data_IF_187311845941
#
_entry.id   IF_187311845941
#
_cell.length_a   1.000
_cell.length_b   1.000
_cell.length_c   1.000
_cell.angle_alpha   90.00
_cell.angle_beta   90.00
_cell.angle_gamma   90.00
#
_symmetry.space_group_name_H-M   'P 1'
#
loop_
_entity.id
_entity.type
_entity.pdbx_description
1 polymer ?
#
# COMPACT_ATOMS: atom_id res chain seq x y z
N UNK A 1 23.49 1.06 17.74
CA UNK A 1 22.78 1.38 16.29
C UNK A 1 21.84 2.58 16.20
N UNK A 2 21.50 3.01 15.02
CA UNK A 2 20.44 3.79 14.92
C UNK A 2 19.04 3.44 15.17
N UNK A 3 18.15 3.56 15.69
CA UNK A 3 17.22 2.66 16.21
C UNK A 3 16.23 2.68 14.11
N UNK A 4 15.80 1.80 14.03
CA UNK A 4 15.13 1.44 12.96
C UNK A 4 13.49 1.38 13.23
N UNK A 5 12.54 2.62 12.64
CA UNK A 5 11.48 2.48 12.65
C UNK A 5 10.64 1.76 11.07
N UNK A 6 9.71 1.32 11.14
CA UNK A 6 9.04 0.84 10.18
C UNK A 6 7.53 1.06 10.08
N UNK A 7 7.16 2.20 9.77
CA UNK A 7 5.63 2.55 10.18
C UNK A 7 4.38 2.00 9.12
N UNK A 8 4.95 1.16 8.16
CA UNK A 8 4.50 1.32 7.08
C UNK A 8 4.86 -0.46 6.90
N UNK A 9 3.73 -1.61 7.07
CA UNK A 9 3.47 -3.28 6.79
C UNK A 9 2.62 -3.45 6.62
N UNK A 10 2.49 -4.91 5.49
CA UNK A 10 1.08 -5.61 5.45
C UNK A 10 0.92 -7.13 6.20
N UNK A 11 0.42 -7.20 6.49
CA UNK A 11 0.18 -9.06 7.13
C UNK A 11 -0.89 -9.71 6.15
N UNK A 12 -1.09 -10.71 6.21
CA UNK A 12 -2.30 -12.18 6.01
C UNK A 12 -3.47 -11.30 6.13
N UNK A 13 -3.99 -10.25 6.94
CA UNK A 13 -4.99 -9.61 6.85
C UNK A 13 -5.44 -8.72 5.62
N UNK A 14 -4.64 -8.29 4.82
CA UNK A 14 -4.62 -7.76 3.39
C UNK A 14 -3.93 -8.45 2.33
N UNK A 15 -2.69 -8.14 2.05
CA UNK A 15 -2.06 -8.87 1.12
C UNK A 15 -0.72 -9.24 1.43
N UNK A 16 -0.37 -8.82 2.73
CA UNK A 16 0.76 -9.79 3.06
C UNK A 16 1.41 -11.00 3.12
N UNK A 17 1.92 -11.41 3.54
CA UNK A 17 2.71 -12.80 3.49
C UNK A 17 2.67 -13.85 5.13
N UNK A 18 3.35 -12.50 6.00
CA UNK A 18 2.98 -12.94 7.32
C UNK A 18 1.84 -12.69 8.15
N UNK A 19 1.48 -13.44 9.22
CA UNK A 19 0.59 -13.14 10.59
C UNK A 19 0.87 -11.70 10.98
N UNK A 20 0.68 -11.79 11.92
CA UNK A 20 1.22 -9.91 12.81
C UNK A 20 2.11 -10.70 13.96
N UNK A 21 2.06 -11.39 14.02
CA UNK A 21 3.08 -12.64 15.59
C UNK A 21 3.94 -12.75 14.50
N UNK A 22 4.10 -13.20 13.41
CA UNK A 22 5.36 -13.95 12.35
C UNK A 22 6.13 -12.31 12.02
N UNK A 23 5.51 -11.61 11.28
CA UNK A 23 5.82 -9.90 11.37
C UNK A 23 6.31 -9.29 12.31
N UNK A 24 6.06 -9.24 13.57
CA UNK A 24 6.63 -8.91 14.95
C UNK A 24 8.25 -9.34 15.25
N UNK A 25 7.70 -10.79 15.43
CA UNK A 25 9.16 -11.85 15.55
C UNK A 25 9.86 -11.41 14.40
N UNK A 26 10.22 -11.46 13.40
CA UNK A 26 10.72 -11.03 12.12
C UNK A 26 11.31 -9.79 12.37
N UNK A 27 10.17 -8.89 12.55
CA UNK A 27 10.83 -7.16 12.71
C UNK A 27 11.82 -7.22 14.03
N UNK A 28 11.50 -8.23 15.34
CA UNK A 28 11.91 -7.74 16.38
C UNK A 28 13.67 -8.61 16.32
N UNK A 29 13.54 -9.72 15.44
CA UNK A 29 15.11 -10.39 14.98
C UNK A 29 15.98 -9.85 14.38
N UNK A 30 15.25 -8.72 13.35
CA UNK A 30 16.00 -8.17 12.71
C UNK A 30 16.62 -6.60 13.30
N UNK A 31 15.96 -6.42 14.59
CA UNK A 31 16.64 -4.73 14.89
C UNK A 31 15.45 -3.54 15.07
N UNK A 32 14.65 -3.98 14.63
CA UNK A 32 13.71 -2.83 14.22
C UNK A 32 13.29 -2.98 15.66
N UNK A 33 12.80 -1.14 15.53
CA UNK A 33 12.62 -0.73 17.34
C UNK A 33 11.31 -0.24 17.47
N UNK A 34 10.52 -0.01 16.33
CA UNK A 34 9.23 0.51 15.94
C UNK A 34 8.42 -0.14 15.07
N UNK A 35 7.47 -0.94 14.68
CA UNK A 35 6.92 -1.40 13.53
C UNK A 35 4.93 -0.87 13.58
N UNK A 36 4.88 -0.34 12.67
CA UNK A 36 3.28 0.00 12.53
C UNK A 36 2.54 -1.55 11.26
N UNK A 37 1.72 -2.02 12.33
CA UNK A 37 0.75 -2.55 11.22
C UNK A 37 -0.59 -1.93 10.32
N UNK A 38 -0.42 -1.56 9.17
CA UNK A 38 -0.84 -0.80 8.35
C UNK A 38 -1.56 -1.86 7.20
N UNK A 39 -2.15 -2.50 7.41
CA UNK A 39 -3.18 -3.52 6.55
C UNK A 39 -4.00 -3.04 5.26
N UNK A 40 -4.23 -3.01 4.44
CA UNK A 40 -5.03 -2.36 3.47
C UNK A 40 -6.34 -2.35 3.64
N UNK A 41 -7.45 -1.25 4.06
CA UNK A 41 -8.86 -0.84 4.36
C UNK A 41 -9.01 -2.62 5.48
N UNK A 42 -7.92 -2.55 6.19
CA UNK A 42 -8.18 -3.56 7.54
C UNK A 42 -7.97 -3.23 8.69
N UNK A 43 -8.54 -3.49 9.82
CA UNK A 43 -7.82 -3.16 10.95
C UNK A 43 -7.51 -4.88 11.81
N UNK A 44 -6.98 -4.82 12.48
CA UNK A 44 -7.26 -6.17 13.44
C UNK A 44 -8.19 -6.48 14.38
N UNK A 45 -9.01 -7.73 14.38
CA UNK A 45 -9.79 -8.16 14.89
C UNK A 45 -9.57 -8.22 16.92
N UNK A 46 -10.48 -8.55 18.00
CA UNK A 46 -10.36 -8.51 18.83
C UNK A 46 -9.16 -9.48 19.35
N UNK A 47 -9.57 -10.57 18.63
CA UNK A 47 -8.40 -11.44 18.89
C UNK A 47 -7.12 -11.52 18.53
N UNK A 48 -6.47 -11.08 17.42
CA UNK A 48 -5.50 -10.69 16.91
C UNK A 48 -4.94 -9.18 18.03
N UNK A 49 -5.67 -8.24 18.40
CA UNK A 49 -5.61 -7.22 19.63
C UNK A 49 -4.75 -8.21 20.54
N UNK A 50 -5.56 -9.23 21.22
CA UNK A 50 -5.28 -9.84 22.15
C UNK A 50 -3.42 -10.60 22.22
N UNK A 51 -3.53 -11.12 21.13
CA UNK A 51 -2.37 -11.51 20.50
C UNK A 51 -1.09 -10.33 20.76
N UNK A 52 -1.54 -9.31 20.55
CA UNK A 52 -0.51 -8.26 20.30
C UNK A 52 -0.23 -7.40 21.36
N UNK A 53 -1.63 -7.55 22.56
CA UNK A 53 -1.26 -7.49 24.12
C UNK A 53 -0.37 -7.95 24.99
N UNK A 54 -0.03 -9.43 24.34
CA UNK A 54 0.80 -10.43 24.64
C UNK A 54 2.02 -10.21 24.39
N UNK A 55 2.67 -9.29 23.64
CA UNK A 55 3.98 -8.93 23.32
C UNK A 55 4.33 -7.81 23.74
N UNK A 56 3.51 -7.35 24.53
CA UNK A 56 4.24 -5.88 25.53
C UNK A 56 5.56 -6.47 26.03
N UNK A 57 5.81 -5.43 26.74
CA UNK A 57 7.95 -5.42 27.06
C UNK A 57 8.55 -5.65 26.31
N UNK A 58 8.26 -6.46 24.93
CA UNK A 58 9.35 -6.94 23.96
C UNK A 58 10.22 -5.56 23.97
N UNK A 59 11.16 -5.67 23.10
CA UNK A 59 12.90 -4.74 22.55
C UNK A 59 11.39 -3.82 21.53
N UNK A 60 10.82 -4.58 20.68
CA UNK A 60 10.42 -4.08 19.20
C UNK A 60 9.04 -3.76 19.98
N UNK A 61 8.79 -2.26 19.24
CA UNK A 61 7.31 -1.80 20.00
C UNK A 61 6.58 -1.81 17.98
N UNK A 62 4.81 -2.11 19.08
CA UNK A 62 4.12 -2.18 17.86
C UNK A 62 3.40 -0.98 18.01
N UNK A 63 2.43 -0.39 16.96
CA UNK A 63 1.51 0.65 16.65
C UNK A 63 0.55 -0.33 15.52
N UNK A 64 -0.62 0.35 15.69
CA UNK A 64 -2.31 -0.34 14.93
C UNK A 64 -1.82 1.05 14.15
N UNK A 65 -2.43 0.51 12.97
CA UNK A 65 -2.47 1.53 11.95
C UNK A 65 -3.51 0.70 10.94
N UNK A 66 -3.71 1.35 9.88
CA UNK A 66 -4.40 1.30 8.49
C UNK A 66 -3.96 1.60 6.90
N UNK A 67 -3.50 1.15 5.87
CA UNK A 67 -3.88 1.85 4.90
C UNK A 67 -4.96 2.23 3.99
N UNK A 68 -5.76 3.19 4.07
CA UNK A 68 -6.95 3.31 3.48
C UNK A 68 -6.38 4.04 1.85
N UNK A 69 -7.47 3.10 1.10
CA UNK A 69 -7.35 3.17 -0.38
C UNK A 69 -8.47 4.66 -0.46
N UNK A 70 -8.21 5.72 -0.98
CA UNK A 70 -8.79 7.08 -1.04
C UNK A 70 -8.74 7.49 -2.40
N UNK A 71 -9.74 8.88 -3.18
CA UNK A 71 -9.38 9.41 -4.35
C UNK A 71 -9.29 10.82 -3.36
N UNK A 72 -8.67 11.61 -4.60
CA UNK A 72 -8.71 13.01 -4.37
C UNK A 72 -9.81 13.62 -4.31
N UNK A 73 -10.35 14.97 -3.70
CA UNK A 73 -11.14 15.91 -3.72
C UNK A 73 -11.38 15.78 -5.04
N UNK A 74 -13.10 16.04 -5.48
CA UNK A 74 -13.36 16.39 -6.74
C UNK A 74 -12.77 17.68 -7.47
N UNK A 75 -12.52 18.59 -6.37
CA UNK A 75 -12.30 20.39 -7.28
C UNK A 75 -10.65 19.97 -7.05
N UNK A 76 -9.56 18.91 -6.74
CA UNK A 76 -8.36 18.82 -7.13
C UNK A 76 -7.98 18.11 -8.24
N UNK A 77 -8.70 17.15 -7.94
CA UNK A 77 -8.32 15.79 -9.87
C UNK A 77 -9.59 15.80 -10.48
N UNK A 78 -9.59 15.96 -11.47
CA UNK A 78 -10.45 15.59 -12.35
C UNK A 78 -11.09 14.14 -12.73
N UNK A 79 -10.22 13.19 -11.93
CA UNK A 79 -10.08 12.13 -12.43
C UNK A 79 -9.97 11.13 -11.07
N UNK A 80 -10.61 9.87 -10.81
CA UNK A 80 -10.52 9.08 -9.94
C UNK A 80 -8.72 8.53 -9.71
N UNK A 81 -8.18 9.15 -8.80
CA UNK A 81 -7.33 9.49 -8.50
C UNK A 81 -6.59 7.32 -7.85
N UNK A 82 -6.76 6.83 -6.91
CA UNK A 82 -6.79 5.76 -5.93
C UNK A 82 -5.42 6.19 -5.66
N UNK A 83 -5.34 6.96 -4.66
CA UNK A 83 -4.24 7.04 -3.74
C UNK A 83 -4.33 6.69 -2.18
N UNK A 84 -3.16 6.34 -1.50
CA UNK A 84 -3.19 5.61 -0.46
C UNK A 84 -3.40 6.49 0.93
N UNK A 85 -3.43 6.38 2.03
CA UNK A 85 -3.61 6.89 2.81
C UNK A 85 -3.20 6.19 4.13
N UNK A 86 -1.92 6.52 5.20
CA UNK A 86 -1.14 5.57 5.94
C UNK A 86 -2.12 6.65 7.33
N UNK A 87 -2.90 5.76 8.25
CA UNK A 87 -3.62 6.29 9.56
C UNK A 87 -3.02 5.34 10.61
N UNK A 88 -2.22 6.50 11.70
CA UNK A 88 -1.08 5.46 12.78
C UNK A 88 -1.74 5.71 14.14
N UNK A 89 -1.81 4.81 14.65
CA UNK A 89 -2.01 5.17 15.95
C UNK A 89 -4.15 4.67 16.25
N UNK A 90 -4.42 3.98 15.63
CA UNK A 90 -5.69 4.13 15.74
C UNK A 90 -6.11 2.98 16.59
N UNK A 91 -7.85 3.29 16.92
CA UNK A 91 -8.51 2.34 17.18
C UNK A 91 -8.99 1.35 16.86
N UNK A 92 -8.36 0.17 16.72
CA UNK A 92 -9.09 -0.47 16.05
C UNK A 92 -10.86 -1.47 16.01
N UNK A 93 -11.36 -0.59 17.19
CA UNK A 93 -12.55 -0.71 17.26
C UNK A 93 -13.39 0.31 17.06
N UNK A 94 -12.82 1.47 16.50
CA UNK A 94 -13.52 2.63 16.03
C UNK A 94 -14.73 2.29 15.15
N UNK A 95 -15.98 2.34 15.91
CA UNK A 95 -17.32 2.08 14.85
C UNK A 95 -17.10 2.36 13.29
N UNK A 96 -16.74 3.55 13.02
CA UNK A 96 -16.70 4.27 11.62
C UNK A 96 -15.97 3.94 10.64
N UNK A 97 -14.41 3.64 11.47
CA UNK A 97 -13.27 2.59 10.87
C UNK A 97 -13.13 1.47 10.09
N UNK A 98 -14.45 0.48 11.19
CA UNK A 98 -14.52 -0.96 11.38
C UNK A 98 -15.56 -0.68 10.01
N UNK A 99 -16.41 -0.30 9.63
CA UNK A 99 -17.82 -0.17 8.87
C UNK A 99 -16.89 0.97 7.49
N UNK A 100 -16.19 1.24 7.30
CA UNK A 100 -15.59 1.41 6.40
C UNK A 100 -14.45 0.31 5.77
N UNK A 101 -13.86 -0.04 6.35
CA UNK A 101 -13.12 -1.43 6.03
C UNK A 101 -13.91 -2.38 5.67
N UNK A 102 -15.03 -2.85 6.50
CA UNK A 102 -16.22 -4.00 6.08
C UNK A 102 -16.47 -3.55 4.38
N UNK A 103 -16.97 -2.37 4.29
CA UNK A 103 -17.70 -1.77 3.17
C UNK A 103 -16.41 -1.70 1.71
N UNK A 104 -15.58 -1.16 1.91
CA UNK A 104 -13.74 -1.57 1.37
C UNK A 104 -13.99 -2.74 0.58
N UNK A 105 -13.56 -4.07 1.71
CA UNK A 105 -13.33 -5.49 1.34
C UNK A 105 -14.54 -5.56 0.84
N UNK A 106 -15.99 -5.04 0.31
CA UNK A 106 -17.05 -5.87 0.22
C UNK A 106 -16.98 -5.56 -1.38
N UNK A 107 -16.42 -4.34 -1.83
CA UNK A 107 -15.84 -3.29 -2.79
C UNK A 107 -14.72 -4.06 -3.79
N UNK A 108 -13.83 -4.47 -2.78
CA UNK A 108 -12.97 -5.05 -3.38
C UNK A 108 -12.69 -6.35 -3.68
N UNK A 109 -14.11 -7.10 -3.20
CA UNK A 109 -14.78 -8.41 -3.59
C UNK A 109 -15.71 -8.37 -5.32
N UNK A 110 -16.26 -7.64 -5.06
CA UNK A 110 -17.02 -6.70 -6.06
C UNK A 110 -16.11 -6.72 -7.38
N UNK A 111 -15.06 -5.49 -7.16
CA UNK A 111 -14.04 -5.17 -8.19
C UNK A 111 -13.54 -6.99 -8.48
N UNK A 112 -13.02 -7.68 -7.75
CA UNK A 112 -12.66 -9.03 -8.14
C UNK A 112 -13.25 -10.17 -8.63
N UNK A 113 -14.59 -10.24 -8.34
CA UNK A 113 -15.25 -10.39 -9.76
C UNK A 113 -15.66 -10.00 -11.01
N UNK A 114 -15.81 -8.78 -11.05
CA UNK A 114 -15.39 -8.57 -12.32
C UNK A 114 -14.17 -8.37 -13.29
N UNK A 115 -13.51 -8.60 -12.35
CA UNK A 115 -11.87 -8.73 -13.07
C UNK A 115 -12.11 -10.14 -13.80
N UNK A 116 -12.46 -11.11 -12.78
CA UNK A 116 -12.50 -12.44 -12.51
C UNK A 116 -13.67 -12.94 -14.26
N UNK A 117 -14.38 -12.55 -14.12
CA UNK A 117 -15.55 -12.61 -15.74
C UNK A 117 -14.76 -12.11 -16.85
N UNK A 118 -13.86 -10.68 -16.79
CA UNK A 118 -13.01 -10.37 -17.81
C UNK A 118 -11.45 -11.57 -18.07
N UNK A 119 -10.95 -11.53 -17.51
CA UNK A 119 -9.98 -12.28 -17.58
C UNK A 119 -10.30 -14.03 -17.77
N UNK A 120 -11.54 -14.78 -17.47
CA UNK A 120 -12.52 -15.80 -18.27
C UNK A 120 -12.61 -15.59 -19.79
N UNK A 121 -12.88 -14.34 -20.16
CA UNK A 121 -13.97 -14.25 -20.91
C UNK A 121 -12.39 -13.59 -22.17
N UNK A 122 -10.58 -13.66 -21.72
CA UNK A 122 -9.87 -13.91 -22.56
C UNK A 122 -9.50 -14.52 -22.64
N UNK A 123 -10.01 -16.04 -21.66
CA UNK A 123 -9.88 -17.65 -21.99
C UNK A 123 -9.15 -17.99 -20.60
N UNK A 124 -8.51 -17.35 -19.53
CA UNK A 124 -8.49 -17.30 -18.61
C UNK A 124 -8.91 -18.67 -17.89
N UNK A 125 -8.06 -19.44 -16.93
CA UNK A 125 -8.90 -20.45 -16.49
C UNK A 125 -8.49 -20.18 -14.94
N UNK A 126 -9.66 -19.24 -14.04
CA UNK A 126 -9.87 -18.76 -12.55
C UNK A 126 -11.54 -18.56 -11.96
N UNK A 127 -11.25 -18.46 -11.18
CA UNK A 127 -12.54 -18.33 -10.37
C UNK A 127 -12.27 -17.70 -9.00
N UNK A 128 -13.40 -17.09 -8.65
CA UNK A 128 -13.82 -16.53 -7.76
C UNK A 128 -12.87 -16.64 -6.64
N UNK A 129 -13.35 -17.95 -6.25
CA UNK A 129 -12.77 -19.14 -4.95
C UNK A 129 -11.62 -19.02 -5.48
N UNK A 130 -10.93 -19.16 -6.27
CA UNK A 130 -9.37 -19.32 -7.01
C UNK A 130 -8.84 -17.92 -5.77
N UNK A 131 -9.26 -16.75 -6.34
CA UNK A 131 -8.78 -15.26 -5.55
C UNK A 131 -8.84 -15.30 -4.22
N UNK A 132 -9.76 -15.88 -3.81
CA UNK A 132 -10.32 -15.90 -2.29
C UNK A 132 -9.45 -17.16 -1.66
N UNK A 133 -9.27 -18.35 -2.15
CA UNK A 133 -8.23 -18.69 -1.57
C UNK A 133 -6.71 -18.53 -1.42
N UNK A 134 -6.62 -17.86 -2.53
CA UNK A 134 -4.89 -17.03 -2.75
C UNK A 134 -4.89 -15.50 -2.03
N UNK A 135 -5.72 -15.22 -1.46
CA UNK A 135 -6.09 -14.31 -0.40
C UNK A 135 -5.53 -14.96 1.00
N UNK A 136 -6.18 -15.75 1.24
CA UNK A 136 -5.95 -16.25 3.00
C UNK A 136 -6.41 -15.34 3.94
N UNK A 137 -7.00 -14.50 3.49
CA UNK A 137 -7.34 -13.24 4.63
C UNK A 137 -8.66 -12.45 4.06
N UNK A 138 -9.08 -11.77 4.81
CA UNK A 138 -10.86 -10.83 4.51
C UNK A 138 -10.34 -10.09 3.48
N UNK A 139 -9.26 -9.54 2.75
CA UNK A 139 -9.14 -8.12 1.74
C UNK A 139 -8.78 -9.14 0.50
N UNK A 140 -9.67 -9.20 -0.61
CA UNK A 140 -8.90 -9.39 -2.19
C UNK A 140 -7.87 -8.19 -2.64
N UNK A 141 -6.71 -8.49 -2.92
CA UNK A 141 -6.03 -7.38 -3.76
C UNK A 141 -6.05 -7.67 -5.49
N UNK A 142 -5.59 -7.41 -6.27
CA UNK A 142 -4.96 -7.45 -7.27
C UNK A 142 -3.82 -9.03 -7.43
N UNK A 143 -2.65 -8.56 -6.37
CA UNK A 143 -1.55 -9.56 -6.06
C UNK A 143 -2.69 -11.05 -6.13
N UNK A 144 -3.76 -10.98 -5.59
CA UNK A 144 -4.08 -12.33 -5.01
C UNK A 144 -4.49 -13.13 -6.62
N UNK A 145 -5.29 -12.27 -7.03
CA UNK A 145 -5.81 -12.66 -8.57
C UNK A 145 -4.71 -13.42 -9.64
N UNK A 146 -3.33 -12.64 -9.58
CA UNK A 146 -2.23 -13.02 -10.03
C UNK A 146 -2.09 -14.41 -8.88
N UNK A 147 -1.66 -14.18 -7.88
CA UNK A 147 -1.39 -15.69 -7.99
C UNK A 147 -2.29 -16.41 -7.85
N UNK A 148 -3.75 -16.67 -7.66
CA UNK A 148 -4.78 -17.87 -8.12
C UNK A 148 -4.25 -17.60 -10.00
N UNK A 149 -3.84 -16.74 -10.65
CA UNK A 149 -3.44 -17.41 -12.11
C UNK A 149 -2.68 -18.06 -12.11
N UNK A 150 -1.41 -17.91 -11.58
CA UNK A 150 0.05 -18.75 -11.15
C UNK A 150 -0.30 -20.55 -10.70
N UNK A 151 -1.56 -20.58 -10.22
CA UNK A 151 -1.29 -21.57 -9.42
C UNK A 151 -1.60 -22.75 -10.64
N UNK A 152 -2.68 -22.10 -11.75
CA UNK A 152 -2.71 -22.89 -13.41
C UNK A 152 -1.80 -22.87 -14.24
N UNK A 153 -1.07 -23.77 -14.33
CA UNK A 153 0.09 -23.69 -15.65
C UNK A 153 -0.15 -23.33 -16.84
N UNK A 154 -1.61 -23.82 -17.15
CA UNK A 154 -2.55 -23.38 -18.54
C UNK A 154 -2.69 -22.42 -18.72
N UNK A 155 -2.54 -21.43 -17.63
CA UNK A 155 -2.83 -19.91 -17.60
C UNK A 155 -1.50 -19.51 -18.89
N UNK A 156 -0.13 -20.08 -18.50
CA UNK A 156 0.62 -19.49 -19.12
C UNK A 156 0.48 -19.60 -20.59
N UNK A 157 0.07 -20.32 -21.42
CA UNK A 157 -0.23 -20.34 -22.90
C UNK A 157 -1.11 -18.95 -22.98
N UNK A 158 -2.16 -18.82 -22.35
CA UNK A 158 -3.15 -17.98 -22.84
C UNK A 158 -2.12 -16.37 -22.57
N UNK A 159 -1.69 -16.20 -21.54
CA UNK A 159 -0.76 -15.03 -21.01
C UNK A 159 0.63 -15.02 -22.55
N UNK A 160 1.11 -16.24 -22.90
CA UNK A 160 2.20 -16.06 -24.24
C UNK A 160 1.61 -15.40 -25.18
N UNK A 161 -0.08 -16.09 -25.34
CA UNK A 161 -0.50 -15.99 -27.00
C UNK A 161 -0.72 -14.15 -26.70
N UNK A 162 -1.23 -13.63 -26.00
CA UNK A 162 -1.91 -12.28 -25.62
C UNK A 162 -0.49 -11.56 -25.43
N UNK A 163 0.35 -12.01 -25.37
CA UNK A 163 1.55 -11.20 -25.46
C UNK A 163 1.97 -11.07 -26.87
N UNK A 164 2.17 -12.33 -27.42
CA UNK A 164 2.31 -12.58 -28.68
C UNK A 164 1.02 -11.77 -29.36
N UNK A 165 0.32 -11.57 -29.54
CA UNK A 165 -1.02 -10.95 -30.45
C UNK A 165 -0.35 -9.11 -29.97
N UNK A 166 -0.43 -8.86 -28.93
CA UNK A 166 0.32 -7.52 -28.52
C UNK A 166 1.17 -7.20 -29.24
N UNK A 167 2.91 -7.98 -29.52
CA UNK A 167 3.32 -7.70 -30.05
C UNK A 167 3.06 -7.81 -31.57
N UNK A 168 2.63 -8.65 -32.28
CA UNK A 168 2.26 -8.49 -33.64
C UNK A 168 1.69 -7.16 -34.21
N UNK A 169 0.98 -6.87 -33.20
CA UNK A 169 -0.59 -5.26 -33.58
C UNK A 169 0.35 -4.36 -33.15
N UNK A 170 1.01 -4.42 -32.32
CA UNK A 170 2.60 -3.00 -32.25
C UNK A 170 3.39 -2.50 -33.49
N UNK A 171 3.07 -3.37 -34.43
CA UNK A 171 3.63 -4.02 -35.76
C UNK A 171 3.12 -2.75 -36.56
N UNK A 172 2.17 -2.44 -36.19
CA UNK A 172 1.17 -1.39 -36.95
C UNK A 172 0.69 -0.75 -36.37
N UNK A 173 0.55 -0.38 -35.10
CA UNK A 173 -0.10 0.39 -34.11
C UNK A 173 0.95 0.94 -33.19
N UNK A 174 1.38 2.00 -33.18
CA UNK A 174 2.17 2.79 -32.17
C UNK A 174 1.52 2.89 -30.56
N UNK A 175 0.47 3.12 -30.27
CA UNK A 175 0.02 3.36 -29.27
C UNK A 175 0.14 1.90 -28.56
N UNK A 176 -0.42 0.61 -29.15
CA UNK A 176 -0.15 -0.58 -29.35
C UNK A 176 1.18 -1.37 -28.75
N UNK A 177 2.39 -0.35 -29.58
CA UNK A 177 3.33 -0.75 -29.47
C UNK A 177 4.26 -0.11 -27.82
N UNK A 178 3.74 1.03 -28.09
CA UNK A 178 3.78 1.89 -26.70
C UNK A 178 3.44 0.92 -25.51
N UNK A 179 2.25 1.09 -25.49
CA UNK A 179 2.11 0.15 -23.99
C UNK A 179 2.83 -1.13 -23.89
N UNK A 180 2.70 -1.97 -24.55
CA UNK A 180 3.60 -3.67 -24.69
C UNK A 180 5.02 -3.15 -24.37
N UNK A 181 5.56 -2.27 -25.05
CA UNK A 181 7.20 -1.81 -24.48
C UNK A 181 7.24 -1.40 -23.17
N UNK A 182 6.16 -0.41 -22.71
CA UNK A 182 6.09 0.42 -21.56
C UNK A 182 6.10 -1.27 -20.61
N UNK A 183 4.61 -2.38 -20.37
CA UNK A 183 4.98 -3.10 -20.10
C UNK A 183 5.72 -4.16 -19.67
N UNK A 184 7.00 -4.71 -20.92
CA UNK A 184 7.74 -5.28 -20.74
C UNK A 184 9.16 -4.53 -20.14
N UNK A 185 9.21 -3.35 -19.88
CA UNK A 185 10.12 -2.52 -19.09
C UNK A 185 9.96 -2.56 -17.72
N UNK A 186 8.85 -3.44 -17.08
CA UNK A 186 8.75 -2.93 -15.50
C UNK A 186 8.77 -4.58 -15.27
N UNK A 187 9.85 -5.57 -16.03
CA UNK A 187 10.52 -6.56 -16.17
C UNK A 187 9.00 -8.01 -15.37
N UNK A 188 9.99 -9.29 -15.02
CA UNK A 188 9.56 -9.88 -15.16
C UNK A 188 8.46 -10.46 -13.58
N UNK A 189 8.80 -9.75 -12.77
CA UNK A 189 8.28 -10.06 -11.18
C UNK A 189 6.80 -9.09 -11.55
N UNK A 190 6.33 -8.31 -12.22
CA UNK A 190 4.91 -7.27 -12.52
C UNK A 190 4.59 -7.89 -13.55
N UNK A 191 5.27 -8.66 -14.65
CA UNK A 191 4.73 -8.90 -16.17
C UNK A 191 3.02 -9.91 -15.93
N UNK A 192 2.65 -10.73 -15.09
CA UNK A 192 1.31 -10.96 -14.83
C UNK A 192 0.52 -9.40 -14.90
N UNK A 193 0.68 -8.49 -13.76
CA UNK A 193 -0.15 -7.80 -13.24
C UNK A 193 -0.28 -6.27 -14.38
N UNK A 194 1.36 -6.28 -15.00
CA UNK A 194 1.41 -5.33 -15.72
C UNK A 194 0.73 -5.75 -17.40
N UNK A 195 0.24 -6.94 -17.53
CA UNK A 195 -0.02 -7.57 -18.51
C UNK A 195 -1.71 -7.05 -18.96
N UNK A 196 -1.92 -7.78 -17.93
CA UNK A 196 -3.37 -8.59 -17.57
C UNK A 196 -4.19 -7.61 -16.64
N UNK A 197 -3.67 -6.82 -15.96
CA UNK A 197 -5.01 -6.16 -14.63
C UNK A 197 -4.10 -4.48 -14.81
N UNK A 198 -3.73 -4.04 -15.82
CA UNK A 198 -3.48 -2.39 -15.56
C UNK A 198 -4.06 -2.01 -16.92
N UNK A 199 -4.54 -0.41 -16.62
CA UNK A 199 -5.14 -0.30 -17.60
C UNK A 199 -4.93 0.36 -18.92
N UNK A 200 -3.46 0.18 -18.85
CA UNK A 200 -2.22 0.38 -19.87
C UNK A 200 -2.53 -0.86 -20.93
N UNK A 201 -2.76 -2.12 -20.50
CA UNK A 201 -3.17 -3.71 -21.15
C UNK A 201 -4.58 -3.57 -21.61
N UNK A 202 -5.54 -3.81 -20.46
CA UNK A 202 -6.49 -4.60 -21.13
C UNK A 202 -7.78 -3.71 -19.93
N UNK A 203 -8.64 -3.39 -20.66
CA UNK A 203 -9.55 -2.31 -20.56
C UNK A 203 -10.72 -2.95 -19.89
N UNK A 204 -10.67 -4.09 -20.51
CA UNK A 204 -11.69 -5.33 -20.02
C UNK A 204 -11.77 -6.12 -18.64
N UNK A 205 -10.16 -5.81 -18.20
CA UNK A 205 -9.89 -7.00 -17.02
C UNK A 205 -9.59 -5.48 -15.88
N UNK A 206 -9.79 -4.59 -16.17
CA UNK A 206 -9.20 -3.39 -15.25
C UNK A 206 -10.95 -2.32 -14.85
N UNK A 207 -11.13 -2.67 -13.45
CA UNK A 207 -12.07 -2.46 -12.99
C UNK A 207 -11.69 -1.79 -11.67
N UNK A 208 -12.04 -0.79 -11.67
CA UNK A 208 -11.53 0.44 -9.69
C UNK A 208 -12.85 -0.34 -9.11
N UNK A 209 -12.81 -0.06 -7.35
CA UNK A 209 -13.53 0.05 -6.68
C UNK A 209 -14.86 0.48 -6.60
N UNK A 210 -16.02 -0.12 -6.32
CA UNK A 210 -17.04 0.66 -6.31
C UNK A 210 -17.60 1.63 -5.12
N UNK A 211 -16.98 1.43 -4.22
CA UNK A 211 -16.42 2.54 -2.92
C UNK A 211 -14.93 2.66 -2.62
N UNK A 212 -15.25 4.01 -2.39
CA UNK A 212 -14.03 4.53 -2.18
C UNK A 212 -13.71 6.02 -1.63
N UNK A 213 -13.79 6.48 -0.38
CA UNK A 213 -13.72 7.62 0.55
C UNK A 213 -13.32 8.36 -0.76
N UNK A 214 -13.36 9.95 -0.53
CA UNK A 214 -12.71 10.66 -0.69
C UNK A 214 -11.30 11.25 0.01
N UNK A 215 -10.26 12.06 -0.44
CA UNK A 215 -8.86 12.21 0.69
C UNK A 215 -9.93 12.87 2.49
N UNK A 216 -10.58 13.82 2.01
CA UNK A 216 -11.23 14.26 3.43
C UNK A 216 -11.96 13.14 4.47
N UNK A 217 -12.98 12.86 3.64
CA UNK A 217 -13.48 11.50 4.21
C UNK A 217 -12.31 10.15 4.78
N UNK A 218 -11.66 9.99 4.17
CA UNK A 218 -10.72 9.30 4.76
C UNK A 218 -9.42 9.60 5.96
N UNK A 219 -9.03 10.71 5.72
CA UNK A 219 -8.93 11.58 6.77
C UNK A 219 -9.55 11.85 8.28
N UNK A 220 -10.85 12.24 8.16
CA UNK A 220 -11.06 12.30 8.79
C UNK A 220 -11.97 10.63 9.82
N UNK A 221 -12.13 9.91 8.99
CA UNK A 221 -12.00 8.37 9.75
C UNK A 221 -11.27 8.06 10.48
N UNK A 222 -10.03 8.58 9.94
CA UNK A 222 -8.18 8.43 10.92
C UNK A 222 -8.23 8.95 12.19
N UNK A 223 -8.80 10.08 12.07
CA UNK A 223 -8.94 11.09 12.94
C UNK A 223 -9.93 10.92 14.06
N UNK A 224 -11.02 10.34 13.51
CA UNK A 224 -12.11 10.02 14.28
C UNK A 224 -11.97 8.70 15.27
N UNK A 225 -10.59 7.61 14.50
CA UNK A 225 -10.20 6.67 15.46
C UNK A 225 -8.93 7.01 16.40
N UNK A 226 -8.87 8.26 16.15
CA UNK A 226 -7.92 8.80 17.65
C UNK A 226 -6.27 8.58 17.02
N UNK A 227 -6.03 8.73 15.00
CA UNK A 227 -4.82 8.56 14.70
C UNK A 227 -4.63 9.73 13.76
N UNK A 228 -3.77 9.84 13.26
CA UNK A 228 -2.69 10.25 12.07
C UNK A 228 -3.18 10.04 11.38
N UNK A 229 -2.94 10.82 10.15
CA UNK A 229 -3.20 10.84 8.43
C UNK A 229 -1.84 11.10 7.92
N UNK A 230 -1.10 10.46 6.98
CA UNK A 230 0.06 10.65 6.29
C UNK A 230 -0.14 9.92 5.22
N UNK A 231 0.09 10.87 3.99
CA UNK A 231 0.15 10.36 2.88
C UNK A 231 1.49 9.36 2.47
N UNK A 232 0.59 8.04 1.88
CA UNK A 232 1.64 7.05 1.58
C UNK A 232 2.60 7.06 0.48
N UNK A 233 3.76 6.41 0.33
CA UNK A 233 4.57 6.33 -0.84
C UNK A 233 4.46 6.99 -1.75
N UNK A 234 4.57 8.22 -1.74
CA UNK A 234 4.32 9.31 -2.41
C UNK A 234 4.82 9.05 -4.03
N UNK A 235 6.19 8.49 -4.12
CA UNK A 235 6.73 8.34 -5.52
C UNK A 235 6.03 7.47 -6.09
N UNK A 236 5.08 6.67 -6.06
CA UNK A 236 4.63 5.72 -6.51
C UNK A 236 2.99 6.83 -7.15
N UNK A 237 2.37 8.00 -6.10
CA UNK A 237 1.16 8.79 -6.84
C UNK A 237 1.66 9.88 -7.23
N UNK A 238 3.25 10.23 -7.51
CA UNK A 238 3.10 11.56 -7.61
C UNK A 238 2.81 11.92 -9.15
N UNK A 239 2.30 11.13 -10.14
CA UNK A 239 1.58 11.00 -11.09
C UNK A 239 0.14 11.40 -10.83
N UNK A 240 -0.48 11.13 -9.65
CA UNK A 240 -1.90 11.17 -9.51
C UNK A 240 -2.19 12.12 -8.32
N UNK A 241 -0.98 12.26 -7.60
CA UNK A 241 -1.05 14.01 -6.28
C UNK A 241 0.01 14.89 -7.04
N UNK A 242 0.23 15.58 -7.40
CA UNK A 242 1.26 16.62 -8.38
C UNK A 242 1.96 17.52 -6.98
N UNK A 243 2.89 17.92 -6.61
CA UNK A 243 3.76 18.29 -5.48
C UNK A 243 3.06 19.37 -5.47
N UNK A 244 2.58 20.60 -6.24
CA UNK A 244 1.84 21.80 -5.83
C UNK A 244 -0.03 21.44 -4.96
N UNK A 245 -0.31 20.17 -5.17
CA UNK A 245 -1.24 19.61 -4.42
C UNK A 245 -1.21 19.07 -3.46
N UNK A 246 0.12 18.23 -2.97
CA UNK A 246 0.23 17.62 -1.79
C UNK A 246 0.38 19.11 -0.75
N UNK A 247 1.61 19.90 -1.66
CA UNK A 247 1.64 21.43 -0.54
C UNK A 247 0.60 22.18 -0.29
N UNK A 248 -0.58 21.95 -0.98
CA UNK A 248 -1.92 23.03 -0.65
C UNK A 248 -2.23 22.17 0.60
N UNK A 249 -2.44 20.81 0.44
CA UNK A 249 -3.35 19.62 1.01
C UNK A 249 -2.63 19.95 2.82
N UNK A 250 -1.19 19.97 2.71
CA UNK A 250 -0.36 20.30 4.00
C UNK A 250 -0.46 21.36 4.07
N UNK A 251 -0.53 22.70 3.29
CA UNK A 251 -0.71 23.74 3.96
C UNK A 251 -1.85 24.36 4.86
N UNK A 252 -2.88 23.75 4.21
CA UNK A 252 -4.48 23.81 4.78
C UNK A 252 -4.97 23.13 6.17
N UNK A 253 -3.54 21.93 6.14
CA UNK A 253 -3.69 21.33 7.41
C UNK A 253 -4.90 19.96 7.32
N UNK A 254 -5.21 19.76 6.11
CA UNK A 254 -6.29 18.99 5.55
C UNK A 254 -5.18 17.29 5.68
N UNK A 255 -4.15 17.46 5.48
CA UNK A 255 -3.20 16.10 6.36
C UNK A 255 -2.18 16.68 7.35
N UNK A 256 -2.10 15.17 8.39
CA UNK A 256 -1.13 15.65 8.98
C UNK A 256 0.24 15.44 8.78
N UNK A 257 0.54 15.07 7.90
CA UNK A 257 2.02 14.54 6.94
C UNK A 257 2.22 13.75 5.97
N UNK A 258 3.40 13.04 5.85
CA UNK A 258 3.36 12.74 4.51
C UNK A 258 4.67 11.34 4.71
N UNK A 259 4.48 10.18 4.05
CA UNK A 259 5.78 9.59 4.39
C UNK A 259 7.00 9.90 3.16
N UNK A 260 8.12 10.35 4.09
CA UNK A 260 9.28 10.87 3.02
C UNK A 260 9.99 9.79 3.14
N UNK A 261 10.02 8.71 3.82
CA UNK A 261 11.05 7.53 3.13
C UNK A 261 9.84 6.01 3.38
N UNK A 262 10.57 5.70 2.34
CA UNK A 262 9.95 4.55 2.40
C UNK A 262 10.24 2.85 1.53
N UNK A 263 10.78 2.09 1.63
CA UNK A 263 11.43 1.20 1.34
C UNK A 263 11.24 0.32 0.76
N UNK A 264 10.82 -0.04 -0.25
CA UNK A 264 10.30 -1.11 -1.50
C UNK A 264 11.36 -1.46 -2.20
N UNK A 265 11.61 -3.15 -2.17
CA UNK A 265 12.68 -3.39 -3.08
C UNK A 265 12.03 -3.17 -4.69
N UNK A 266 11.30 -2.50 -5.16
CA UNK A 266 10.60 -2.12 -6.89
C UNK A 266 11.33 -1.16 -6.88
N UNK A 267 12.03 -0.36 -6.04
CA UNK A 267 12.76 1.14 -6.06
C UNK A 267 13.94 0.47 -6.44
N UNK A 268 14.85 -0.61 -6.73
CA UNK A 268 15.79 -0.82 -7.01
C UNK A 268 16.44 -0.79 -9.01
N UNK A 269 15.54 0.03 -9.52
CA UNK A 269 15.31 0.25 -10.51
C UNK A 269 15.63 2.12 -10.99
N UNK A 270 15.21 2.25 -10.24
CA UNK A 270 14.62 4.24 -10.18
C UNK A 270 16.53 4.78 -9.66
N UNK A 271 16.44 5.81 -10.46
CA UNK A 271 17.29 6.51 -10.04
C UNK A 271 18.05 7.15 -8.82
N UNK A 272 18.71 7.15 -8.27
CA UNK A 272 19.03 6.78 -6.22
C UNK A 272 18.44 8.87 -6.72
N UNK A 273 19.28 9.41 -7.48
CA UNK A 273 19.39 11.25 -7.69
C UNK A 273 17.73 11.66 -7.64
N UNK A 274 16.43 10.78 -8.39
CA UNK A 274 15.12 11.47 -8.50
C UNK A 274 14.85 11.06 -7.06
N UNK A 275 15.07 10.08 -6.44
CA UNK A 275 14.58 9.46 -5.06
C UNK A 275 15.09 10.53 -4.31
N UNK A 276 16.23 11.04 -4.00
CA UNK A 276 16.65 12.04 -2.83
C UNK A 276 15.73 13.34 -3.17
N UNK A 277 15.79 13.68 -4.99
CA UNK A 277 14.82 14.90 -4.93
C UNK A 277 13.68 14.94 -4.50
N UNK A 278 13.17 14.12 -5.06
CA UNK A 278 11.86 13.65 -4.08
C UNK A 278 11.67 13.77 -2.15
N UNK A 279 12.72 13.28 -1.70
CA UNK A 279 12.48 12.97 -0.63
C UNK A 279 13.15 14.21 0.11
N UNK A 280 13.96 15.10 -0.59
CA UNK A 280 14.50 16.70 -0.13
C UNK A 280 12.87 17.09 -0.27
N UNK A 281 12.67 17.67 -1.15
CA UNK A 281 10.92 18.13 -1.87
C UNK A 281 9.95 18.03 -0.25
N UNK A 282 9.39 17.12 -0.17
CA UNK A 282 8.78 16.11 0.92
C UNK A 282 9.29 16.84 2.54
N UNK A 283 10.68 16.74 2.30
CA UNK A 283 11.04 17.11 4.09
C UNK A 283 10.94 18.69 4.13
N UNK A 284 11.21 19.18 3.00
CA UNK A 284 11.09 20.64 3.04
C UNK A 284 10.02 21.26 3.01
N UNK A 285 8.84 20.48 2.35
CA UNK A 285 7.64 21.29 2.79
C UNK A 285 6.60 20.41 3.87
N UNK A 286 7.38 19.41 4.51
CA UNK A 286 7.04 18.92 6.21
C UNK A 286 7.16 19.98 7.33
N UNK A 287 8.67 20.50 6.71
CA UNK A 287 9.45 21.30 8.04
C UNK A 287 8.70 22.75 7.60
N UNK A 288 8.01 22.86 6.29
CA UNK A 288 8.02 24.38 6.23
C UNK A 288 6.39 24.44 6.57
N UNK A 289 5.09 23.51 6.50
CA UNK A 289 4.06 23.32 7.40
C UNK A 289 4.27 22.95 8.65
N UNK A 290 5.18 22.28 9.29
CA UNK A 290 5.10 22.17 10.82
C UNK A 290 4.22 20.51 10.81
N UNK A 291 4.39 19.78 9.67
CA UNK A 291 3.87 18.08 9.59
C UNK A 291 4.55 17.79 9.83
N UNK A 292 3.58 16.05 10.17
CA UNK A 292 4.39 14.94 10.33
C UNK A 292 5.22 14.42 9.56
N UNK A 293 6.50 14.04 9.11
CA UNK A 293 7.31 13.30 8.70
C UNK A 293 7.09 11.37 8.95
N UNK A 294 6.75 10.76 8.16
CA UNK A 294 6.67 9.45 8.15
C UNK A 294 7.24 8.47 7.30
N UNK A 295 7.56 7.01 7.55
CA UNK A 295 8.35 6.50 6.71
C UNK A 295 8.35 4.50 7.14
N UNK A 296 8.08 3.71 6.07
CA UNK A 296 8.42 2.53 6.18
C UNK A 296 8.49 1.87 5.35
N UNK A 297 8.95 0.09 5.74
CA UNK A 297 9.38 -0.31 3.98
C UNK A 297 7.93 -0.91 3.44
N UNK A 298 6.81 -0.44 3.50
CA UNK A 298 5.77 -1.09 2.53
C UNK A 298 6.11 -2.96 2.46
N UNK A 299 6.31 -3.22 3.83
CA UNK A 299 6.57 -5.13 3.50
C UNK A 299 5.65 -5.52 3.20
N UNK A 300 5.47 -6.66 2.25
CA UNK A 300 4.66 -7.24 2.23
C UNK A 300 5.25 -9.02 2.31
N UNK A 301 6.29 -8.95 2.04
CA UNK A 301 7.69 -10.37 2.49
C UNK A 301 8.69 -10.00 3.37
N UNK A 302 8.87 -11.14 4.00
CA UNK A 302 9.84 -11.28 4.88
C UNK A 302 11.36 -10.73 4.24
N UNK A 303 11.54 -10.72 3.06
CA UNK A 303 12.83 -10.47 2.12
C UNK A 303 12.18 -9.03 1.71
N UNK A 304 10.97 -8.37 1.74
CA UNK A 304 10.60 -6.96 1.53
C UNK A 304 11.20 -6.23 3.20
N UNK A 305 10.90 -6.76 4.22
CA UNK A 305 11.40 -5.62 5.37
C UNK A 305 13.14 -6.24 6.07
N UNK A 306 13.96 -7.17 5.36
CA UNK A 306 14.93 -7.70 5.22
C UNK A 306 15.50 -6.54 4.54
N UNK A 307 15.02 -6.88 3.37
CA UNK A 307 15.88 -5.69 2.24
C UNK A 307 15.73 -4.29 3.12
N UNK A 308 14.91 -3.34 3.43
CA UNK A 308 14.47 -2.27 4.04
C UNK A 308 15.87 -2.74 5.52
N UNK A 309 16.06 -3.16 5.94
CA UNK A 309 16.86 -3.01 7.14
C UNK A 309 18.09 -2.91 6.82
N UNK A 310 18.37 -3.57 6.09
CA UNK A 310 19.79 -4.05 5.23
C UNK A 310 20.19 -2.74 4.41
N UNK A 311 19.56 -1.76 4.18
CA UNK A 311 19.90 -0.75 3.49
C UNK A 311 19.80 0.08 4.25
N UNK A 312 20.74 0.57 4.66
CA UNK A 312 20.37 1.98 5.48
C UNK A 312 20.42 3.19 4.75
N UNK A 313 20.15 3.01 3.37
CA UNK A 313 20.16 4.25 2.72
C UNK A 313 18.24 4.89 2.91
N UNK A 314 17.07 3.68 3.28
CA UNK A 314 15.91 3.57 3.92
C UNK A 314 15.90 3.92 5.28
N UNK A 315 16.32 2.87 5.85
CA UNK A 315 16.12 2.40 7.22
C UNK A 315 16.94 3.52 8.42
N UNK A 316 18.12 3.89 7.72
CA UNK A 316 18.73 4.91 8.66
C UNK A 316 18.07 5.86 7.97
N UNK A 317 17.14 6.72 8.28
CA UNK A 317 16.83 8.10 8.01
C UNK A 317 15.40 7.75 9.33
N UNK A 318 14.51 6.84 9.70
CA UNK A 318 13.68 6.57 10.05
C UNK A 318 13.78 6.70 11.88
N UNK A 319 14.77 7.09 12.25
CA UNK A 319 15.05 6.53 13.65
C UNK A 319 14.31 8.22 14.75
N UNK A 320 12.97 8.17 15.20
CA UNK A 320 12.48 8.81 15.93
C UNK A 320 11.38 9.51 15.23
N UNK A 321 10.75 9.18 14.16
CA UNK A 321 9.59 9.48 13.59
C UNK A 321 8.36 9.50 14.25
N UNK A 322 8.41 8.34 15.42
CA UNK A 322 7.57 7.95 16.44
C UNK A 322 7.12 9.02 17.25
N UNK A 323 8.96 8.84 17.47
CA UNK A 323 8.70 10.18 18.85
C UNK A 323 7.90 11.92 18.59
N UNK A 324 8.65 11.96 17.09
CA UNK A 324 8.16 13.04 16.77
C UNK A 324 6.19 12.91 16.65
N UNK A 325 5.63 12.08 15.94
CA UNK A 325 4.36 11.99 16.01
C UNK A 325 3.90 12.14 17.62
N UNK A 326 4.24 11.83 18.31
CA UNK A 326 4.11 11.64 19.87
C UNK A 326 3.70 13.02 20.38
N UNK A 327 5.12 13.80 19.63
CA UNK A 327 4.94 15.15 20.65
C UNK A 327 4.25 15.92 19.81
N UNK A 328 3.77 15.75 18.39
CA UNK A 328 2.44 16.74 18.19
C UNK A 328 1.34 16.37 18.95
N UNK A 329 0.98 15.65 20.03
CA UNK A 329 -0.18 15.65 20.82
C UNK A 329 -1.46 15.29 20.45
N UNK A 330 -1.26 14.84 19.17
CA UNK A 330 -2.45 14.56 18.20
C UNK A 330 -2.96 12.89 18.67
N UNK A 331 -2.04 12.17 19.29
CA UNK A 331 -2.36 10.59 19.53
C UNK A 331 -2.02 10.22 20.68
N UNK A 332 -2.24 9.03 20.78
CA UNK A 332 -2.10 8.36 22.44
C UNK A 332 -1.41 7.31 22.12
N UNK A 333 -0.65 6.55 23.38
CA UNK A 333 -0.13 5.34 23.09
C UNK A 333 -1.31 3.61 23.37
N UNK A 334 -2.49 4.48 23.45
CA UNK A 334 -3.76 3.74 23.93
C UNK A 334 -3.47 2.29 23.01
N UNK A 335 -3.31 2.57 21.63
CA UNK A 335 -3.57 1.00 20.56
C UNK A 335 -1.58 1.42 19.94
N UNK A 336 -0.68 0.96 21.18
CA UNK A 336 0.59 0.70 20.93
C UNK A 336 1.22 -0.14 22.08
N UNK A 337 2.53 -0.65 21.48
CA UNK A 337 3.44 -0.81 22.57
C UNK A 337 4.23 -0.27 23.40
N UNK A 338 4.27 1.42 23.44
CA UNK A 338 5.06 2.40 23.14
C UNK A 338 5.27 2.32 24.54
#
# INVERSE_FOLDING_TARGET
MTAIESLHTHTTLSDGKLTHRELFDLAESLGVSVLAFTDHDAVPSALTMAELESLRGRDTKWIIGAELTCDLPSELAPATAGIHLIGLFLDPQNEALVKHCERAQASRITRMRKIVEGLQGLGFIITAEDCLAASGGESVGRPHIVEALKRRTENNTVMEKIRLDMRAAGETDPIIKERYDYMMQKGERQYPYSLILSPEAFRSTYFENDYMPDLDEAVALVRNAGGVAVIAHYYTVHNKLPLEILEKLLAEKRLDGVEVVYGMRAYGTTEEEAIEKERAALRAMSKKYDTIMAGGSDAHTKEDLAFYVDNNWFSGETAGFTANILATGKVTKRFSSL
#
